data_IF_003237685055
#
_entry.id   IF_003237685055
#
_cell.length_a   1.000
_cell.length_b   1.000
_cell.length_c   1.000
_cell.angle_alpha   90.00
_cell.angle_beta   90.00
_cell.angle_gamma   90.00
#
_symmetry.space_group_name_H-M   'P 1'
#
loop_
_entity.id
_entity.type
_entity.pdbx_description
1 polymer ?
#
# COMPACT_ATOMS: atom_id res chain seq x y z
N UNK A 1 58.99 -14.74 -55.20
CA UNK A 1 57.69 -14.85 -55.50
C UNK A 1 56.93 -15.13 -54.03
N UNK A 2 56.24 -13.46 -53.90
CA UNK A 2 55.31 -13.78 -52.16
C UNK A 2 53.77 -13.41 -52.63
N UNK A 3 52.78 -14.62 -52.67
CA UNK A 3 51.79 -14.06 -53.12
C UNK A 3 51.06 -13.95 -51.30
N UNK A 4 50.75 -12.76 -51.33
CA UNK A 4 49.71 -11.45 -49.88
C UNK A 4 48.25 -12.57 -50.42
N UNK A 5 47.64 -13.25 -49.54
CA UNK A 5 46.55 -13.71 -49.42
C UNK A 5 45.99 -12.43 -48.15
N UNK A 6 45.01 -11.53 -49.03
CA UNK A 6 44.46 -10.65 -48.09
C UNK A 6 43.54 -11.33 -47.93
N UNK A 7 43.16 -11.60 -46.19
CA UNK A 7 41.68 -12.07 -45.40
C UNK A 7 40.48 -10.82 -45.83
N UNK A 8 39.70 -10.66 -46.51
CA UNK A 8 38.12 -10.35 -46.52
C UNK A 8 37.28 -10.26 -45.23
N UNK A 9 37.11 -9.79 -44.58
CA UNK A 9 36.68 -9.40 -43.41
C UNK A 9 35.13 -9.45 -44.29
N UNK A 10 34.15 -10.05 -44.02
CA UNK A 10 32.83 -9.99 -44.29
C UNK A 10 31.65 -9.04 -43.61
N UNK A 11 31.41 -8.38 -44.90
CA UNK A 11 30.17 -7.04 -44.29
C UNK A 11 29.34 -7.36 -42.80
N UNK A 12 28.71 -9.04 -42.83
CA UNK A 12 28.21 -9.33 -41.76
C UNK A 12 29.22 -9.71 -40.23
N UNK A 13 30.01 -10.12 -40.52
CA UNK A 13 30.88 -10.34 -39.39
C UNK A 13 31.57 -8.53 -38.45
N UNK A 14 31.10 -7.54 -39.47
CA UNK A 14 31.72 -6.23 -38.89
C UNK A 14 30.03 -5.35 -38.17
N UNK A 15 29.03 -6.43 -38.92
CA UNK A 15 27.57 -5.44 -38.27
C UNK A 15 27.24 -6.48 -37.55
N UNK A 16 27.89 -7.65 -37.13
CA UNK A 16 27.62 -8.24 -36.13
C UNK A 16 28.89 -7.57 -34.90
N UNK A 17 29.70 -6.86 -34.73
CA UNK A 17 31.13 -6.95 -33.73
C UNK A 17 30.19 -5.27 -33.32
N UNK A 18 29.70 -4.88 -34.16
CA UNK A 18 28.61 -3.05 -34.07
C UNK A 18 27.89 -3.43 -33.46
N UNK A 19 26.91 -4.10 -33.15
CA UNK A 19 25.72 -4.43 -32.81
C UNK A 19 25.85 -5.25 -31.14
N UNK A 20 27.20 -5.74 -30.73
CA UNK A 20 27.53 -6.38 -29.53
C UNK A 20 28.19 -5.46 -29.01
N UNK A 21 29.14 -4.31 -29.42
CA UNK A 21 29.60 -3.41 -29.00
C UNK A 21 28.66 -2.27 -28.32
N UNK A 22 27.85 -2.09 -29.23
CA UNK A 22 26.59 -1.21 -29.05
C UNK A 22 26.15 -1.37 -27.66
N UNK A 23 25.60 -3.09 -27.59
CA UNK A 23 24.85 -3.57 -26.27
C UNK A 23 25.41 -3.62 -25.17
N UNK A 24 27.19 -4.13 -25.30
CA UNK A 24 27.85 -4.18 -24.32
C UNK A 24 28.11 -2.47 -23.77
N UNK A 25 28.23 -1.16 -24.49
CA UNK A 25 27.76 -0.55 -24.06
C UNK A 25 26.96 0.25 -23.28
N UNK A 26 25.93 0.05 -24.03
CA UNK A 26 24.35 0.40 -23.27
C UNK A 26 23.94 -0.39 -21.77
N UNK A 27 25.03 -1.85 -21.62
CA UNK A 27 24.74 -2.59 -20.29
C UNK A 27 25.94 -1.63 -19.46
N UNK A 28 27.09 -1.18 -19.86
CA UNK A 28 28.01 -0.70 -19.08
C UNK A 28 27.92 0.61 -18.38
N UNK A 29 27.15 1.27 -19.40
CA UNK A 29 26.37 2.66 -19.16
C UNK A 29 25.23 2.59 -17.91
N UNK A 30 24.38 1.55 -18.15
CA UNK A 30 23.15 1.10 -17.09
C UNK A 30 23.79 0.60 -16.08
N UNK A 31 24.71 -0.18 -15.91
CA UNK A 31 25.95 -0.17 -14.60
C UNK A 31 26.69 0.39 -14.03
N UNK A 32 26.63 2.01 -14.42
CA UNK A 32 27.32 2.95 -13.72
C UNK A 32 26.37 4.26 -14.05
N UNK A 33 24.91 3.94 -13.62
CA UNK A 33 24.35 4.60 -13.14
C UNK A 33 23.54 4.27 -11.44
N UNK A 34 24.37 4.59 -10.74
CA UNK A 34 24.28 4.59 -9.18
C UNK A 34 23.89 5.55 -9.10
N UNK A 35 22.55 5.63 -7.72
CA UNK A 35 22.16 6.78 -6.55
C UNK A 35 21.00 7.69 -7.59
N UNK A 36 21.00 9.03 -7.10
CA UNK A 36 20.39 9.84 -7.40
C UNK A 36 21.54 10.85 -8.01
N UNK A 37 21.09 11.70 -9.17
CA UNK A 37 21.42 13.04 -9.71
C UNK A 37 20.37 13.97 -9.60
N UNK A 38 20.88 15.23 -8.77
CA UNK A 38 19.75 16.59 -8.43
C UNK A 38 19.34 17.02 -9.60
N UNK A 39 19.72 16.60 -10.91
CA UNK A 39 18.87 16.97 -12.30
C UNK A 39 18.05 16.35 -12.61
N UNK A 40 17.16 17.11 -12.94
CA UNK A 40 16.24 16.17 -13.77
C UNK A 40 16.52 16.25 -15.54
N UNK A 41 16.28 14.87 -15.95
CA UNK A 41 16.82 14.79 -17.38
C UNK A 41 15.57 14.41 -18.00
N UNK A 42 14.88 14.57 -19.33
CA UNK A 42 13.52 14.15 -19.93
C UNK A 42 12.63 14.52 -19.36
N UNK A 43 12.35 15.81 -18.26
CA UNK A 43 11.23 16.24 -17.54
C UNK A 43 10.76 15.74 -16.15
N UNK A 44 12.27 14.67 -15.97
CA UNK A 44 11.93 13.72 -14.81
C UNK A 44 13.35 13.83 -14.28
N UNK A 45 12.78 13.81 -12.59
CA UNK A 45 14.13 12.91 -11.82
C UNK A 45 14.03 11.57 -11.75
N UNK A 46 15.32 11.00 -11.81
CA UNK A 46 15.71 9.46 -12.13
C UNK A 46 16.41 8.85 -10.72
N UNK A 47 15.60 7.57 -10.35
CA UNK A 47 16.72 7.31 -9.10
C UNK A 47 16.98 5.75 -9.23
N UNK A 48 18.08 6.00 -8.84
CA UNK A 48 18.61 3.91 -9.58
C UNK A 48 18.75 3.86 -7.85
N UNK A 49 18.98 2.55 -8.09
CA UNK A 49 19.59 1.19 -6.82
C UNK A 49 20.75 2.43 -5.95
N UNK A 50 20.68 2.27 -4.74
CA UNK A 50 21.60 3.23 -4.09
C UNK A 50 21.36 4.41 -3.75
N UNK A 51 20.64 5.23 -4.57
CA UNK A 51 19.94 6.75 -4.49
C UNK A 51 18.77 6.51 -3.76
N UNK A 52 18.92 8.01 -3.07
CA UNK A 52 17.65 8.01 -1.94
C UNK A 52 16.76 8.70 -2.21
N UNK A 53 15.54 8.75 -2.61
CA UNK A 53 14.09 8.88 -3.28
C UNK A 53 13.54 10.20 -2.18
N UNK A 54 14.22 10.29 -1.07
CA UNK A 54 13.98 11.34 -0.45
C UNK A 54 14.11 12.58 -1.13
N UNK A 55 15.48 12.46 -1.42
CA UNK A 55 16.68 13.66 -2.03
C UNK A 55 15.95 13.72 -3.37
N UNK A 56 15.38 13.12 -4.09
CA UNK A 56 14.67 13.49 -5.28
C UNK A 56 13.42 14.09 -5.19
N UNK A 57 12.57 13.40 -3.76
CA UNK A 57 11.41 14.58 -3.35
C UNK A 57 11.96 15.63 -2.95
N UNK A 58 12.98 16.34 -2.31
CA UNK A 58 13.47 17.34 -2.21
C UNK A 58 13.75 17.80 -3.19
N UNK A 59 14.41 17.69 -4.15
CA UNK A 59 14.54 18.34 -5.34
C UNK A 59 13.40 19.01 -6.25
N UNK A 60 12.83 18.18 -6.49
CA UNK A 60 11.35 18.18 -6.80
C UNK A 60 10.26 18.84 -6.66
N UNK A 61 10.29 18.97 -4.94
CA UNK A 61 9.74 19.84 -4.70
C UNK A 61 10.01 21.79 -4.50
N UNK A 62 11.75 21.99 -5.09
CA UNK A 62 11.83 23.06 -5.60
C UNK A 62 11.87 23.19 -7.01
N UNK A 63 11.90 22.45 -7.64
CA UNK A 63 11.90 22.90 -8.87
C UNK A 63 10.29 23.03 -9.41
N UNK A 64 10.12 24.04 -10.09
CA UNK A 64 8.60 24.87 -9.95
C UNK A 64 7.71 23.95 -11.64
N UNK A 65 8.98 23.69 -12.57
CA UNK A 65 8.75 22.71 -13.42
C UNK A 65 8.33 21.38 -13.69
N UNK A 66 9.36 20.38 -13.07
CA UNK A 66 9.99 19.25 -13.13
C UNK A 66 9.33 17.76 -11.77
N UNK A 67 8.10 17.66 -11.73
CA UNK A 67 7.02 16.89 -10.82
C UNK A 67 7.18 15.83 -10.88
N UNK A 68 8.18 15.17 -11.71
CA UNK A 68 8.31 13.81 -11.68
C UNK A 68 9.43 13.29 -11.31
N UNK A 69 9.20 11.68 -10.60
CA UNK A 69 10.38 11.06 -9.86
C UNK A 69 9.83 9.59 -10.73
N UNK A 70 10.90 9.22 -11.52
CA UNK A 70 11.07 7.79 -12.02
C UNK A 70 12.36 7.22 -11.02
N UNK A 71 11.34 5.68 -10.42
CA UNK A 71 12.16 5.14 -9.66
C UNK A 71 12.61 3.78 -10.20
N UNK A 72 13.79 3.54 -10.88
CA UNK A 72 14.11 2.18 -11.43
C UNK A 72 14.08 0.80 -10.68
N UNK A 73 13.75 -0.44 -11.56
CA UNK A 73 13.78 -1.36 -10.77
C UNK A 73 15.53 -1.61 -9.54
N UNK A 74 14.61 -2.35 -8.36
CA UNK A 74 15.46 -2.69 -7.37
C UNK A 74 14.65 -2.38 -5.94
N UNK A 75 16.08 -2.61 -5.23
CA UNK A 75 15.07 -2.44 -3.77
C UNK A 75 15.71 -1.53 -3.11
N UNK A 76 14.80 -0.60 -2.42
CA UNK A 76 15.26 0.88 -1.99
C UNK A 76 15.06 0.75 -0.41
N UNK A 77 15.96 0.57 0.58
CA UNK A 77 16.09 0.92 1.84
C UNK A 77 16.61 2.23 2.52
N UNK A 78 15.54 2.14 4.03
CA UNK A 78 15.93 3.43 4.77
C UNK A 78 17.49 3.81 4.86
N UNK A 79 18.07 4.43 4.60
CA UNK A 79 19.33 4.70 5.11
C UNK A 79 19.82 5.62 6.07
N UNK A 80 18.69 5.70 7.15
CA UNK A 80 18.77 5.87 8.79
C UNK A 80 17.55 5.29 9.59
N UNK A 81 17.64 5.16 10.82
CA UNK A 81 16.61 4.78 11.76
C UNK A 81 15.91 6.16 11.87
N UNK A 82 14.58 5.69 11.74
CA UNK A 82 13.42 7.16 11.51
C UNK A 82 12.36 6.88 11.60
N UNK A 83 11.30 7.92 11.31
CA UNK A 83 9.57 7.37 11.38
C UNK A 83 9.19 6.79 9.82
N UNK A 84 9.85 7.60 8.82
CA UNK A 84 9.23 6.97 7.79
C UNK A 84 10.44 7.25 6.64
N UNK A 85 10.50 6.22 5.68
CA UNK A 85 11.52 5.85 4.66
C UNK A 85 11.32 7.05 3.56
N UNK A 86 10.37 7.32 2.97
CA UNK A 86 9.92 8.03 2.31
C UNK A 86 8.51 9.05 2.90
N UNK A 87 9.28 10.45 3.07
CA UNK A 87 7.70 11.38 3.70
C UNK A 87 7.51 12.31 2.45
N UNK A 88 6.12 13.03 2.74
CA UNK A 88 5.63 13.41 2.05
C UNK A 88 5.14 15.00 2.98
N UNK A 89 4.98 15.47 2.45
CA UNK A 89 3.99 16.72 3.31
C UNK A 89 4.36 18.22 2.03
N UNK A 90 3.30 19.20 2.29
CA UNK A 90 2.97 20.49 1.91
C UNK A 90 3.61 20.47 0.84
N UNK A 91 5.08 20.93 0.66
CA UNK A 91 5.49 20.97 -0.28
C UNK A 91 6.04 19.76 -1.27
N UNK A 92 5.80 18.70 -1.13
CA UNK A 92 5.94 17.72 -2.41
C UNK A 92 4.25 17.57 -2.79
N UNK A 93 2.91 18.66 -2.36
CA UNK A 93 2.31 18.37 -3.39
C UNK A 93 2.44 18.43 -4.96
N UNK A 94 1.60 17.92 -5.78
CA UNK A 94 1.34 17.96 -7.21
C UNK A 94 2.70 17.10 -7.82
N UNK A 95 3.62 16.72 -6.79
CA UNK A 95 4.70 15.12 -7.35
C UNK A 95 4.28 13.92 -7.32
N UNK A 96 4.31 13.40 -8.54
CA UNK A 96 4.33 11.87 -8.77
C UNK A 96 5.43 11.15 -9.07
N UNK A 97 5.48 9.98 -7.89
CA UNK A 97 6.43 9.36 -7.98
C UNK A 97 5.81 7.95 -8.33
N UNK A 98 6.46 7.77 -9.31
CA UNK A 98 6.54 6.54 -10.53
C UNK A 98 7.40 5.56 -10.24
N UNK A 99 7.38 4.27 -9.98
CA UNK A 99 8.10 3.10 -10.49
C UNK A 99 8.63 2.62 -11.83
N UNK A 100 9.33 2.41 -12.27
CA UNK A 100 9.69 1.62 -13.47
C UNK A 100 10.58 0.55 -13.56
N UNK A 101 9.63 -0.48 -13.86
CA UNK A 101 9.93 -2.06 -13.80
C UNK A 101 9.91 -2.22 -12.18
N UNK A 102 10.35 -3.66 -11.91
CA UNK A 102 9.97 -3.83 -10.38
C UNK A 102 10.79 -2.88 -9.56
N UNK A 103 10.13 -2.46 -8.79
CA UNK A 103 10.55 -1.83 -7.45
C UNK A 103 10.11 -1.80 -6.19
N UNK A 104 10.90 -2.62 -5.31
CA UNK A 104 10.62 -3.03 -4.23
C UNK A 104 11.08 -1.40 -3.49
N UNK A 105 10.25 -1.15 -2.30
CA UNK A 105 10.49 -0.78 -1.26
C UNK A 105 10.15 -1.46 0.18
N UNK A 106 11.13 -1.07 1.11
CA UNK A 106 11.78 -1.80 2.29
C UNK A 106 11.77 -1.24 3.53
N UNK A 107 10.63 -1.53 4.91
CA UNK A 107 11.62 -0.62 5.87
C UNK A 107 12.34 -1.40 6.20
N UNK A 108 12.88 -2.47 5.68
CA UNK A 108 14.56 -3.29 6.41
C UNK A 108 14.99 -3.01 6.39
N UNK A 109 16.09 -2.97 7.19
CA UNK A 109 17.58 -2.96 6.48
C UNK A 109 18.54 -3.33 7.70
N UNK A 110 18.83 -4.79 7.49
CA UNK A 110 19.20 -5.21 8.51
C UNK A 110 21.29 -4.84 8.64
N UNK A 111 21.60 -3.76 7.91
CA UNK A 111 22.90 -3.37 8.29
C UNK A 111 22.75 -2.35 9.61
N UNK A 112 21.83 -1.85 9.44
CA UNK A 112 20.82 -0.35 10.66
C UNK A 112 20.14 -0.88 11.68
N UNK A 113 19.89 -2.12 11.65
CA UNK A 113 19.40 -2.70 12.54
C UNK A 113 19.75 -3.33 13.95
N UNK A 114 19.06 -2.99 14.83
CA UNK A 114 19.42 -3.83 16.21
C UNK A 114 19.22 -5.48 16.35
N UNK A 115 20.08 -6.28 16.04
CA UNK A 115 19.64 -7.83 16.01
C UNK A 115 18.67 -7.87 16.61
N UNK A 116 18.52 -7.85 18.66
CA UNK A 116 17.49 -7.71 19.28
C UNK A 116 16.22 -7.29 19.73
N UNK A 117 16.08 -5.99 18.50
CA UNK A 117 15.11 -5.16 18.34
C UNK A 117 14.05 -6.03 17.88
N UNK A 118 12.81 -5.96 18.43
CA UNK A 118 11.48 -6.34 17.93
C UNK A 118 11.21 -5.61 16.87
N UNK A 119 11.50 -4.74 16.78
CA UNK A 119 11.41 -4.58 15.02
C UNK A 119 12.26 -4.64 13.93
N UNK A 120 13.32 -5.34 14.52
CA UNK A 120 14.59 -6.10 13.65
C UNK A 120 13.76 -6.66 12.64
N UNK A 121 13.95 -6.95 11.38
CA UNK A 121 14.97 -6.30 10.54
C UNK A 121 14.55 -4.85 10.08
N UNK A 122 13.72 -4.08 10.48
CA UNK A 122 13.11 -2.73 9.92
C UNK A 122 13.36 -2.25 11.08
N UNK A 123 13.74 -0.96 10.35
CA UNK A 123 14.41 0.82 11.22
C UNK A 123 13.23 2.14 10.62
N UNK A 124 12.51 1.49 10.11
CA UNK A 124 11.40 3.01 10.52
C UNK A 124 9.86 2.48 10.66
N UNK A 125 9.26 3.16 10.86
CA UNK A 125 7.74 2.47 11.29
C UNK A 125 6.95 2.55 10.24
N UNK A 126 7.26 3.48 8.87
CA UNK A 126 6.11 3.25 7.87
C UNK A 126 7.51 3.52 6.91
N UNK A 127 6.74 2.96 5.78
CA UNK A 127 7.76 2.43 4.49
C UNK A 127 7.74 4.10 3.84
N UNK A 128 6.22 4.19 3.86
CA UNK A 128 5.50 5.82 3.13
C UNK A 128 4.73 6.29 4.05
N UNK A 129 4.86 7.94 4.31
CA UNK A 129 3.86 9.10 5.03
C UNK A 129 3.92 10.11 4.07
N UNK A 130 2.44 10.23 4.27
CA UNK A 130 1.75 10.98 3.17
C UNK A 130 1.15 12.08 4.81
N UNK A 131 2.17 13.26 4.72
CA UNK A 131 1.87 14.33 6.18
C UNK A 131 0.54 15.77 5.66
N UNK A 132 0.54 16.07 5.92
CA UNK A 132 -0.50 17.48 5.70
C UNK A 132 -0.17 17.95 4.62
N UNK A 133 -1.37 18.58 4.02
CA UNK A 133 -1.19 19.51 2.79
C UNK A 133 -1.17 18.45 1.10
N UNK A 134 -1.17 17.73 1.41
CA UNK A 134 -1.04 16.54 0.32
C UNK A 134 -2.62 16.55 -0.29
N UNK A 135 -2.58 16.92 -1.80
CA UNK A 135 -3.63 16.51 -3.03
C UNK A 135 -3.84 15.59 -3.27
N UNK A 136 -4.85 15.59 -3.80
CA UNK A 136 -5.13 14.26 -5.33
C UNK A 136 -4.01 14.29 -6.08
N UNK A 137 -3.52 15.14 -6.18
CA UNK A 137 -2.29 15.49 -7.45
C UNK A 137 -1.18 14.95 -7.57
N UNK A 138 -1.37 14.96 -5.78
CA UNK A 138 0.17 13.79 -6.01
C UNK A 138 0.00 12.74 -5.56
N UNK A 139 1.00 11.40 -6.72
CA UNK A 139 0.46 10.14 -7.56
C UNK A 139 1.84 9.57 -7.01
N UNK A 140 1.53 8.30 -5.91
CA UNK A 140 2.39 7.16 -6.15
C UNK A 140 1.76 6.22 -6.82
N UNK A 141 2.79 5.06 -7.91
CA UNK A 141 2.32 4.68 -8.54
C UNK A 141 3.40 3.26 -8.74
N UNK A 142 2.87 1.91 -8.80
CA UNK A 142 3.78 1.42 -9.69
C UNK A 142 4.51 0.27 -8.56
N UNK A 143 4.59 0.03 -7.29
CA UNK A 143 5.56 0.55 -6.24
C UNK A 143 5.06 -1.14 -5.38
N UNK A 144 5.78 -2.02 -4.67
CA UNK A 144 5.96 -2.69 -4.07
C UNK A 144 5.75 -3.00 -2.79
N UNK A 145 5.51 -2.43 -1.49
CA UNK A 145 5.46 -1.87 -0.13
C UNK A 145 5.47 -3.06 1.14
N UNK A 146 6.74 -3.22 1.43
CA UNK A 146 6.64 -4.59 2.66
C UNK A 146 7.81 -4.25 3.79
N UNK A 147 7.90 -5.03 4.87
CA UNK A 147 8.86 -4.78 5.57
C UNK A 147 8.78 -4.25 6.75
N UNK A 148 8.00 -3.50 6.84
CA UNK A 148 7.56 -2.72 8.10
C UNK A 148 7.19 -3.66 9.63
N UNK A 149 7.75 -3.26 10.90
CA UNK A 149 7.47 -3.96 11.29
C UNK A 149 7.48 -2.95 12.94
N UNK A 150 6.44 -2.40 13.27
CA UNK A 150 6.78 -1.62 14.13
C UNK A 150 7.74 -1.46 16.08
N UNK A 151 7.81 -0.52 16.29
CA UNK A 151 9.16 -0.08 17.07
C UNK A 151 7.96 -0.44 18.77
N UNK A 152 6.65 -0.18 18.33
CA UNK A 152 6.14 -0.42 19.75
C UNK A 152 5.90 -2.13 19.83
N UNK A 153 5.95 -2.72 19.42
CA UNK A 153 5.12 -3.77 19.54
C UNK A 153 5.00 -4.20 21.25
N UNK A 154 3.66 -4.26 21.40
CA UNK A 154 3.71 -4.73 22.66
C UNK A 154 3.58 -6.19 23.29
N UNK A 155 4.46 -6.08 23.55
CA UNK A 155 5.20 -7.65 24.61
C UNK A 155 5.09 -7.16 25.60
N UNK A 156 4.49 -6.32 25.97
CA UNK A 156 4.45 -5.51 27.48
C UNK A 156 5.85 -4.78 27.91
N UNK A 157 6.81 -5.47 27.34
CA UNK A 157 8.06 -4.93 27.69
C UNK A 157 8.31 -3.45 27.04
N UNK A 158 7.82 -2.40 27.86
CA UNK A 158 7.84 -0.79 27.54
C UNK A 158 8.29 -0.57 25.87
N UNK A 159 7.00 -0.03 25.42
CA UNK A 159 7.30 1.10 24.83
C UNK A 159 7.98 2.45 25.38
N UNK A 160 9.03 2.99 24.39
CA UNK A 160 9.60 3.31 24.92
C UNK A 160 9.01 4.91 25.31
N UNK A 161 7.85 5.26 25.45
CA UNK A 161 6.35 5.98 25.60
C UNK A 161 6.72 6.58 27.14
N UNK A 162 8.04 7.35 27.86
CA UNK A 162 7.54 7.60 28.78
C UNK A 162 6.57 8.86 29.48
N UNK A 163 6.08 9.20 28.86
CA UNK A 163 4.93 10.02 29.10
C UNK A 163 3.41 10.05 28.77
N UNK A 164 2.01 10.79 28.89
CA UNK A 164 1.17 10.70 29.16
C UNK A 164 1.00 11.42 27.81
N UNK A 165 1.61 12.44 27.29
CA UNK A 165 1.43 12.76 26.08
C UNK A 165 1.61 12.06 24.78
N UNK A 166 2.66 11.63 25.08
CA UNK A 166 3.58 10.73 23.88
C UNK A 166 2.35 9.54 23.75
N UNK A 167 1.83 8.87 24.91
CA UNK A 167 0.99 7.95 24.83
C UNK A 167 -0.40 8.45 23.70
N UNK A 168 -0.80 9.21 24.08
CA UNK A 168 -1.77 9.83 23.32
C UNK A 168 -1.28 9.84 21.93
N UNK A 169 -0.41 10.25 21.15
CA UNK A 169 0.09 10.29 20.36
C UNK A 169 0.91 9.30 19.61
N UNK A 170 0.74 7.72 20.69
CA UNK A 170 1.21 6.90 19.81
C UNK A 170 0.80 5.99 18.50
N UNK A 171 -0.53 6.56 18.33
CA UNK A 171 -1.32 5.99 17.06
C UNK A 171 -0.91 6.86 15.51
N UNK A 172 -0.27 7.97 15.76
CA UNK A 172 0.56 8.69 14.65
C UNK A 172 1.53 7.83 14.70
N UNK A 173 2.60 7.73 15.82
CA UNK A 173 3.60 6.79 15.62
C UNK A 173 3.94 5.97 14.76
N UNK A 174 2.89 5.00 15.14
CA UNK A 174 2.84 3.40 14.86
C UNK A 174 2.12 2.83 14.07
N UNK A 175 1.36 3.60 13.35
CA UNK A 175 0.07 2.82 12.83
C UNK A 175 0.24 3.10 11.26
N UNK A 176 0.13 2.35 10.42
CA UNK A 176 0.24 2.61 8.90
C UNK A 176 1.44 1.76 8.74
N UNK A 177 1.72 0.87 8.63
CA UNK A 177 2.78 0.03 8.64
C UNK A 177 3.85 0.30 7.18
N UNK A 178 2.78 0.26 6.06
CA UNK A 178 3.35 -0.05 4.42
C UNK A 178 3.25 1.77 4.22
N UNK A 179 2.28 1.81 4.72
CA UNK A 179 1.85 3.25 4.28
C UNK A 179 1.16 4.10 5.04
N UNK A 180 1.37 5.41 5.94
CA UNK A 180 0.45 6.09 6.55
C UNK A 180 0.24 7.15 5.98
N UNK A 181 -1.17 8.06 6.10
CA UNK A 181 -1.72 8.97 5.53
C UNK A 181 -1.90 10.05 6.53
N UNK A 182 -1.89 10.87 6.87
CA UNK A 182 -1.97 12.07 8.17
C UNK A 182 -2.41 13.26 7.71
N UNK A 183 -3.43 13.87 8.77
CA UNK A 183 -3.92 14.82 8.45
C UNK A 183 -5.03 15.21 7.22
N UNK A 184 -4.45 17.06 6.85
CA UNK A 184 -4.94 17.02 5.30
C UNK A 184 -4.26 16.28 4.23
N UNK A 185 -4.55 15.27 3.47
CA UNK A 185 -3.57 14.22 2.82
C UNK A 185 -4.54 13.68 2.10
N UNK A 186 -4.75 13.60 0.76
CA UNK A 186 -5.23 13.12 0.06
C UNK A 186 -4.87 12.42 -1.56
N UNK A 187 -3.78 11.73 -1.42
CA UNK A 187 -3.02 11.06 -2.27
C UNK A 187 -3.56 10.23 -3.26
N UNK A 188 -3.31 10.36 -4.27
CA UNK A 188 -3.93 8.87 -5.58
C UNK A 188 -2.82 8.21 -5.04
N UNK A 189 -2.73 6.69 -4.97
CA UNK A 189 -2.20 5.55 -4.46
C UNK A 189 -2.56 4.42 -5.46
N UNK A 190 -1.93 4.32 -6.88
CA UNK A 190 -2.39 3.44 -7.61
C UNK A 190 -1.47 2.35 -8.04
N UNK A 191 -1.92 1.27 -8.49
CA UNK A 191 -0.86 0.09 -8.85
C UNK A 191 0.07 -0.23 -7.48
N UNK A 192 -0.47 -0.52 -6.38
CA UNK A 192 0.49 -0.41 -5.54
C UNK A 192 0.33 -2.37 -5.07
N UNK A 193 1.36 -2.55 -4.94
CA UNK A 193 1.35 -3.83 -3.89
C UNK A 193 1.80 -3.61 -2.42
N UNK A 194 0.99 -3.68 -1.29
CA UNK A 194 1.43 -3.07 -0.11
C UNK A 194 0.90 -4.75 0.50
N UNK A 195 2.44 -5.43 1.12
CA UNK A 195 1.97 -6.77 1.69
C UNK A 195 3.31 -6.81 2.51
N UNK A 196 2.88 -7.55 3.23
CA UNK A 196 4.04 -8.68 4.35
C UNK A 196 4.74 -7.36 5.69
N UNK A 197 3.35 -6.52 6.10
CA UNK A 197 3.76 -4.98 6.62
C UNK A 197 3.16 -5.92 8.01
N UNK A 198 3.57 -4.83 9.11
CA UNK A 198 3.09 -5.07 10.80
C UNK A 198 3.04 -4.07 11.36
N UNK A 199 1.85 -3.48 11.69
CA UNK A 199 1.59 -2.50 12.74
C UNK A 199 0.89 -3.00 13.65
N UNK A 200 1.23 -1.59 14.74
CA UNK A 200 0.50 -1.93 16.07
C UNK A 200 -0.08 -0.41 16.51
N UNK A 201 -1.07 0.00 17.22
CA UNK A 201 -2.07 -0.89 17.26
C UNK A 201 -2.68 -1.25 15.64
N UNK A 202 -3.13 -0.47 15.01
CA UNK A 202 -4.10 -0.33 13.75
C UNK A 202 -3.18 -0.18 12.21
N UNK A 203 -3.82 -0.50 11.21
CA UNK A 203 -3.41 -0.22 9.84
C UNK A 203 -1.75 -1.06 9.25
N UNK A 204 -1.89 -2.63 9.64
CA UNK A 204 -0.89 -3.16 9.12
C UNK A 204 -0.27 -2.56 7.73
N UNK A 205 -1.10 -2.68 6.63
CA UNK A 205 -0.77 -2.32 5.25
C UNK A 205 -0.79 -0.48 4.93
N UNK A 206 -1.77 0.18 5.49
CA UNK A 206 -2.39 1.31 5.68
C UNK A 206 -2.95 1.87 5.92
N UNK A 207 -2.88 3.10 6.57
CA UNK A 207 -3.52 3.86 7.78
C UNK A 207 -3.83 5.15 7.19
N UNK A 208 -5.52 5.15 7.09
CA UNK A 208 -5.49 6.76 6.68
C UNK A 208 -6.58 7.48 8.42
N UNK A 209 -5.96 8.44 8.85
CA UNK A 209 -5.83 9.48 9.98
C UNK A 209 -6.18 11.22 9.61
N UNK A 210 -7.17 11.48 9.15
CA UNK A 210 -7.82 13.03 8.70
C UNK A 210 -7.92 13.69 9.69
N UNK A 211 -8.35 12.97 10.76
CA UNK A 211 -8.68 14.08 11.98
C UNK A 211 -9.69 14.56 12.36
N UNK A 212 -10.73 14.38 11.20
CA UNK A 212 -11.86 14.63 10.91
C UNK A 212 -11.50 16.39 10.15
N UNK A 213 -10.73 15.94 9.64
CA UNK A 213 -9.98 17.65 8.53
C UNK A 213 -10.27 16.96 7.12
N UNK A 214 -11.56 16.55 6.91
CA UNK A 214 -11.86 16.19 5.36
C UNK A 214 -12.39 16.96 4.34
N UNK A 215 -11.53 16.93 3.45
CA UNK A 215 -11.98 17.91 2.02
C UNK A 215 -12.09 17.20 0.75
N UNK A 216 -11.22 15.77 1.09
CA UNK A 216 -11.26 15.21 -0.21
C UNK A 216 -11.43 13.57 0.51
N UNK A 217 -11.26 12.97 -0.40
CA UNK A 217 -10.64 11.11 -0.10
C UNK A 217 -9.22 10.68 -0.74
N UNK A 218 -8.23 9.99 0.06
CA UNK A 218 -7.68 9.15 -0.03
C UNK A 218 -8.19 8.27 -1.44
N UNK A 219 -7.09 8.47 -2.72
CA UNK A 219 -7.69 7.16 -3.63
C UNK A 219 -6.67 6.16 -3.73
N UNK A 220 -7.59 4.84 -3.23
CA UNK A 220 -6.74 3.82 -3.87
C UNK A 220 -7.38 2.87 -5.10
N UNK A 221 -6.37 2.62 -5.88
CA UNK A 221 -6.74 2.47 -7.22
C UNK A 221 -6.07 1.27 -7.83
N UNK A 222 -6.65 0.37 -8.33
CA UNK A 222 -5.55 -1.07 -8.61
C UNK A 222 -4.97 -1.73 -7.99
N UNK A 223 -5.12 -1.65 -6.48
CA UNK A 223 -3.79 -2.04 -5.53
C UNK A 223 -4.15 -3.61 -4.98
N UNK A 224 -3.36 -3.81 -4.54
CA UNK A 224 -2.93 -5.28 -3.68
C UNK A 224 -2.82 -5.10 -2.59
N UNK A 225 -3.65 -5.74 -1.98
CA UNK A 225 -3.09 -5.22 -0.24
C UNK A 225 -3.24 -6.96 0.46
N UNK A 226 -2.45 -7.07 0.58
CA UNK A 226 -1.85 -8.61 1.24
C UNK A 226 -0.97 -9.25 2.18
N UNK A 227 -1.41 -10.02 3.22
CA UNK A 227 -0.92 -10.50 4.19
C UNK A 227 -0.02 -9.90 5.12
N UNK A 228 -1.08 -8.30 5.65
CA UNK A 228 -0.33 -7.09 6.38
C UNK A 228 -1.20 -7.80 7.55
N UNK A 229 -0.59 -7.17 8.66
CA UNK A 229 -1.16 -7.69 9.70
C UNK A 229 -0.96 -6.81 10.92
N UNK A 230 -1.57 -6.61 12.03
CA UNK A 230 -2.01 -5.80 13.18
C UNK A 230 -1.88 -6.35 14.48
N UNK A 231 -1.96 -5.46 15.44
CA UNK A 231 -2.64 -6.17 16.96
C UNK A 231 -4.07 -6.24 17.44
N UNK A 232 -4.31 -4.97 16.65
CA UNK A 232 -6.14 -4.53 17.16
C UNK A 232 -6.83 -4.50 16.17
N UNK A 233 -6.81 -3.46 14.52
CA UNK A 233 -7.91 -2.94 13.51
C UNK A 233 -7.23 -3.13 12.51
N UNK A 234 -7.51 -3.45 11.32
CA UNK A 234 -7.35 -2.93 9.95
C UNK A 234 -6.12 -3.48 9.61
N UNK A 235 -5.74 -4.75 8.86
CA UNK A 235 -4.88 -5.40 8.81
C UNK A 235 -4.32 -5.24 7.89
N UNK A 236 -5.39 -4.86 6.85
CA UNK A 236 -5.09 -4.26 5.33
C UNK A 236 -4.85 -2.98 5.23
N UNK A 237 -6.48 -2.18 5.70
CA UNK A 237 -6.31 -0.80 6.20
C UNK A 237 -7.42 -0.44 7.11
N UNK A 238 -6.95 0.56 7.65
CA UNK A 238 -7.44 1.65 8.66
C UNK A 238 -7.94 2.54 8.39
N UNK A 239 -8.95 2.87 8.32
CA UNK A 239 -10.03 4.36 8.44
C UNK A 239 -10.11 4.83 9.58
N UNK A 240 -8.94 5.84 10.41
CA UNK A 240 -9.49 6.05 11.56
C UNK A 240 -10.21 7.53 11.72
N UNK A 241 -11.20 7.41 12.87
CA UNK A 241 -12.11 8.42 13.23
C UNK A 241 -12.09 9.64 12.25
N UNK A 242 -12.87 9.82 11.50
CA UNK A 242 -13.08 11.05 10.43
C UNK A 242 -12.12 11.25 9.07
N UNK A 243 -12.03 9.90 8.88
CA UNK A 243 -11.34 9.71 7.51
C UNK A 243 -11.84 9.47 6.54
N UNK A 244 -11.59 9.84 4.96
CA UNK A 244 -12.41 9.18 4.16
C UNK A 244 -11.30 8.51 2.66
N UNK A 245 -11.85 6.94 2.32
CA UNK A 245 -11.15 6.85 1.09
C UNK A 245 -12.30 6.14 0.43
N UNK A 246 -11.68 6.31 -0.78
CA UNK A 246 -11.94 5.73 -2.47
C UNK A 246 -11.24 4.55 -2.77
N UNK A 247 -11.54 3.70 -3.06
CA UNK A 247 -11.00 2.49 -3.01
C UNK A 247 -11.25 1.80 -4.13
N UNK A 248 -10.87 1.60 -5.29
CA UNK A 248 -11.49 1.15 -6.69
C UNK A 248 -10.82 0.01 -7.03
N UNK A 249 -11.41 -1.23 -7.75
CA UNK A 249 -10.63 -2.10 -8.17
C UNK A 249 -9.39 -2.60 -7.40
N UNK A 250 -9.70 -3.37 -6.07
CA UNK A 250 -8.51 -3.35 -4.88
C UNK A 250 -8.79 -4.95 -4.47
N UNK A 251 -7.65 -5.37 -4.22
CA UNK A 251 -7.40 -7.02 -3.84
C UNK A 251 -7.54 -6.90 -2.45
N UNK A 252 -7.83 -7.45 -1.26
CA UNK A 252 -7.91 -7.78 -0.24
C UNK A 252 -7.22 -9.03 0.04
N UNK A 253 -6.22 -9.81 0.37
CA UNK A 253 -6.15 -11.20 0.53
C UNK A 253 -5.32 -11.36 1.75
N UNK A 254 -5.41 -12.20 2.89
CA UNK A 254 -4.64 -12.84 3.65
C UNK A 254 -4.11 -11.79 5.09
N UNK A 255 -5.10 -10.76 5.01
CA UNK A 255 -4.58 -9.64 6.33
C UNK A 255 -5.23 -10.01 7.65
N UNK A 256 -4.23 -10.01 8.34
CA UNK A 256 -4.83 -10.30 10.23
C UNK A 256 -5.13 -8.84 10.55
N UNK A 257 -5.63 -9.17 11.55
CA UNK A 257 -6.33 -8.09 12.73
C UNK A 257 -6.41 -9.21 14.07
N UNK A 258 -6.42 -8.15 15.19
CA UNK A 258 -7.00 -8.56 16.37
C UNK A 258 -5.49 -9.92 17.15
N UNK A 259 -4.32 -9.55 16.51
CA UNK A 259 -3.23 -10.52 17.11
C UNK A 259 -2.73 -9.97 18.72
N UNK A 260 -3.31 -8.81 19.23
CA UNK A 260 -2.58 -8.61 20.44
C UNK A 260 -3.86 -7.57 20.95
N UNK A 261 -4.69 -8.01 22.20
CA UNK A 261 -5.95 -7.32 22.68
C UNK A 261 -5.72 -6.44 23.67
N UNK A 262 -4.79 -6.42 24.47
CA UNK A 262 -4.28 -5.85 25.49
C UNK A 262 -3.35 -4.18 25.64
N UNK A 263 -2.79 -3.98 24.10
CA UNK A 263 -2.42 -3.01 23.86
C UNK A 263 -2.97 -1.69 23.98
N UNK A 264 -4.39 -1.78 23.31
CA UNK A 264 -5.01 -0.30 23.66
C UNK A 264 -5.37 0.02 24.21
N UNK A 265 -5.97 -1.33 25.71
CA UNK A 265 -6.34 -0.86 26.87
C UNK A 265 -5.19 -0.16 27.43
N UNK A 266 -4.27 -0.84 27.75
CA UNK A 266 -2.97 -0.06 28.29
C UNK A 266 -2.73 1.25 28.04
N UNK A 267 -3.19 1.62 26.51
CA UNK A 267 -2.36 2.91 25.95
C UNK A 267 -3.66 4.13 26.03
N UNK A 268 -4.73 3.41 26.48
CA UNK A 268 -6.22 4.61 25.95
C UNK A 268 -7.12 4.25 27.14
N UNK A 269 -6.68 3.42 28.16
CA UNK A 269 -7.11 3.45 29.23
C UNK A 269 -8.72 2.67 29.19
N UNK A 270 -9.23 2.88 27.69
CA UNK A 270 -10.79 2.02 27.37
C UNK A 270 -10.57 0.38 26.96
N UNK A 271 -11.49 0.14 27.16
CA UNK A 271 -12.59 -1.68 27.14
C UNK A 271 -11.61 -1.50 24.94
N UNK A 272 -10.96 -2.39 24.99
CA UNK A 272 -11.06 -3.29 23.82
C UNK A 272 -12.25 -4.46 23.43
N UNK A 273 -12.85 -4.47 22.32
CA UNK A 273 -13.70 -5.52 22.04
C UNK A 273 -13.42 -5.99 20.71
N UNK A 274 -12.87 -7.58 20.88
CA UNK A 274 -12.27 -8.29 20.20
C UNK A 274 -12.88 -8.49 19.26
N UNK A 275 -14.39 -8.55 18.96
CA UNK A 275 -15.50 -8.69 17.98
C UNK A 275 -15.24 -7.57 16.87
N UNK A 276 -14.32 -6.33 17.19
CA UNK A 276 -14.36 -5.08 16.58
C UNK A 276 -13.32 -5.26 15.57
N UNK A 277 -12.98 -4.98 14.67
CA UNK A 277 -12.13 -4.58 13.36
C UNK A 277 -11.50 -6.05 12.67
N UNK A 278 -11.04 -5.79 11.93
CA UNK A 278 -11.28 -6.62 10.57
C UNK A 278 -9.76 -6.64 10.08
N UNK A 279 -9.40 -7.82 9.03
CA UNK A 279 -8.66 -8.14 8.82
C UNK A 279 -8.33 -7.51 7.39
N UNK A 280 -8.87 -6.84 7.14
CA UNK A 280 -8.97 -6.70 5.93
C UNK A 280 -8.87 -5.10 5.45
N UNK A 281 -9.98 -4.18 6.39
CA UNK A 281 -10.64 -3.32 6.26
C UNK A 281 -11.23 -3.02 7.41
N UNK A 282 -10.94 -2.05 8.39
CA UNK A 282 -12.03 -1.30 9.37
C UNK A 282 -11.87 0.27 8.86
N UNK A 283 -13.35 0.58 8.75
CA UNK A 283 -13.89 1.87 9.30
C UNK A 283 -14.36 2.33 10.35
N UNK A 284 -14.00 3.42 10.82
CA UNK A 284 -14.12 4.09 12.66
C UNK A 284 -15.36 4.69 12.13
N UNK A 285 -16.26 4.94 13.32
CA UNK A 285 -16.99 6.20 13.63
C UNK A 285 -16.68 7.41 13.04
N UNK A 286 -17.85 7.88 12.12
CA UNK A 286 -17.16 9.33 11.40
C UNK A 286 -16.67 9.06 10.18
N UNK A 287 -16.19 8.20 9.96
CA UNK A 287 -15.16 7.93 8.33
C UNK A 287 -16.13 7.73 7.38
N UNK A 288 -15.90 7.43 6.28
CA UNK A 288 -16.86 6.79 5.28
C UNK A 288 -15.12 6.12 3.78
N UNK A 289 -16.21 5.09 3.94
CA UNK A 289 -15.08 3.95 2.57
C UNK A 289 -16.17 4.56 1.39
N UNK A 290 -15.73 4.83 0.40
CA UNK A 290 -16.36 4.59 -0.94
C UNK A 290 -15.58 3.24 -2.22
N UNK A 291 -16.14 2.27 -1.99
CA UNK A 291 -15.89 0.94 -2.00
C UNK A 291 -15.87 0.43 -3.63
N UNK A 292 -15.60 0.09 -4.65
CA UNK A 292 -16.12 -0.33 -5.90
C UNK A 292 -15.16 -1.57 -6.65
N UNK A 293 -16.00 -1.85 -6.96
CA UNK A 293 -15.34 -3.40 -8.02
C UNK A 293 -14.23 -3.88 -7.27
N UNK A 294 -14.21 -4.86 -5.90
CA UNK A 294 -13.43 -4.52 -4.93
C UNK A 294 -13.61 -6.32 -5.00
N UNK A 295 -12.56 -7.03 -4.00
CA UNK A 295 -12.22 -8.49 -4.01
C UNK A 295 -11.94 -8.70 -2.43
N UNK A 296 -12.85 -9.16 -1.59
CA UNK A 296 -12.25 -9.41 0.02
C UNK A 296 -12.27 -10.21 0.14
N UNK A 297 -11.11 -11.24 -0.11
CA UNK A 297 -11.02 -12.78 0.01
C UNK A 297 -9.63 -13.22 1.44
N UNK A 298 -10.24 -14.80 2.09
CA UNK A 298 -9.53 -15.22 2.90
C UNK A 298 -8.48 -14.36 4.05
N UNK A 299 -9.23 -12.87 4.60
CA UNK A 299 -8.61 -12.44 5.39
C UNK A 299 -9.58 -12.67 6.83
N UNK A 300 -8.48 -11.89 7.92
CA UNK A 300 -9.50 -12.42 9.48
C UNK A 300 -10.51 -11.80 9.47
N UNK A 301 -11.73 -11.97 9.04
CA UNK A 301 -12.81 -10.89 8.53
C UNK A 301 -12.49 -10.07 7.58
N UNK A 302 -13.74 -9.86 7.07
CA UNK A 302 -13.59 -8.60 5.51
C UNK A 302 -13.68 -7.93 6.12
N UNK A 303 -14.84 -6.93 6.39
CA UNK A 303 -15.12 -5.29 6.57
C UNK A 303 -15.60 -5.24 7.96
N UNK A 304 -15.49 -4.14 8.58
CA UNK A 304 -15.92 -3.57 9.69
C UNK A 304 -15.72 -2.10 9.86
N UNK A 305 -17.56 -1.85 9.71
CA UNK A 305 -17.68 -0.59 8.77
C UNK A 305 -18.93 0.11 9.86
N UNK A 306 -18.14 1.03 11.37
CA UNK A 306 -18.97 1.66 11.86
C UNK A 306 -18.93 3.12 11.44
N UNK A 307 -18.89 3.47 9.93
CA UNK A 307 -18.34 4.77 9.70
C UNK A 307 -20.14 5.48 9.04
N UNK A 308 -20.10 6.64 8.15
CA UNK A 308 -21.40 7.05 7.81
C UNK A 308 -21.52 7.41 6.52
N UNK A 309 -22.44 6.67 5.51
CA UNK A 309 -22.57 6.93 4.41
C UNK A 309 -21.61 6.54 3.10
N UNK A 310 -21.38 5.31 4.03
CA UNK A 310 -20.11 4.08 3.21
C UNK A 310 -20.97 3.11 1.86
N UNK A 311 -20.06 3.14 1.21
CA UNK A 311 -21.01 2.39 -0.06
C UNK A 311 -19.59 1.18 -0.47
N UNK A 312 -20.58 0.09 -0.59
CA UNK A 312 -19.74 -0.92 -1.73
C UNK A 312 -20.04 -1.31 -2.76
N UNK A 313 -19.93 -1.44 -4.02
CA UNK A 313 -20.63 -1.20 -4.97
C UNK A 313 -20.04 -2.06 -6.11
N UNK A 314 -20.78 -3.31 -6.43
CA UNK A 314 -19.79 -4.88 -7.31
C UNK A 314 -18.75 -5.35 -6.54
N UNK A 315 -18.76 -5.80 -5.88
CA UNK A 315 -17.86 -6.06 -4.71
C UNK A 315 -17.75 -7.62 -4.07
N UNK A 316 -16.62 -8.50 -4.10
CA UNK A 316 -17.01 -9.73 -3.33
C UNK A 316 -16.20 -10.01 -2.31
N UNK A 317 -16.82 -10.19 -1.40
CA UNK A 317 -16.66 -10.95 0.09
C UNK A 317 -16.57 -12.19 0.14
N UNK A 318 -15.33 -13.11 0.23
CA UNK A 318 -15.84 -14.98 -0.31
C UNK A 318 -14.79 -14.94 0.86
N UNK A 319 -15.05 -15.97 2.01
CA UNK A 319 -14.46 -16.64 3.14
C UNK A 319 -13.59 -16.00 3.37
N UNK A 320 -13.64 -14.85 4.43
CA UNK A 320 -12.75 -14.05 5.20
C UNK A 320 -12.66 -14.86 6.45
N UNK A 321 -12.38 -16.03 6.20
CA UNK A 321 -12.29 -17.16 7.90
C UNK A 321 -10.82 -17.23 8.26
N UNK A 322 -9.51 -16.22 7.77
CA UNK A 322 -8.13 -17.00 8.02
C UNK A 322 -8.30 -16.62 9.50
N UNK A 323 -7.69 -18.15 10.37
CA UNK A 323 -7.21 -17.67 11.34
C UNK A 323 -6.02 -17.64 12.08
N UNK A 324 -5.52 -17.21 13.57
CA UNK A 324 -4.27 -16.70 14.17
C UNK A 324 -4.63 -15.35 14.52
N UNK A 325 -5.43 -14.56 14.95
CA UNK A 325 -6.38 -13.66 15.31
C UNK A 325 -6.82 -14.17 17.46
N UNK A 326 -6.09 -13.39 18.62
CA UNK A 326 -6.73 -13.80 19.48
C UNK A 326 -7.91 -14.29 19.84
N UNK A 327 -9.02 -13.68 19.19
CA UNK A 327 -10.45 -13.19 19.09
C UNK A 327 -11.19 -14.96 18.47
N UNK A 328 -11.86 -15.59 19.53
CA UNK A 328 -12.50 -17.00 18.75
C UNK A 328 -13.91 -17.07 18.13
N UNK A 329 -13.94 -15.48 18.06
CA UNK A 329 -15.72 -15.20 17.61
C UNK A 329 -15.73 -15.55 16.22
N UNK A 330 -17.11 -15.13 15.37
CA UNK A 330 -17.34 -15.67 14.63
C UNK A 330 -16.13 -14.39 13.30
N UNK A 331 -16.24 -15.31 12.27
CA UNK A 331 -15.51 -14.45 11.34
C UNK A 331 -17.26 -13.83 10.80
N UNK A 332 -16.73 -12.43 9.95
CA UNK A 332 -17.86 -12.08 9.43
C UNK A 332 -17.54 -11.81 7.53
N UNK A 333 -17.80 -11.37 6.81
CA UNK A 333 -17.54 -10.96 5.14
C UNK A 333 -18.00 -9.48 5.44
N UNK A 334 -18.74 -8.74 5.48
CA UNK A 334 -19.02 -7.62 5.83
C UNK A 334 -20.02 -7.00 7.19
N UNK A 335 -19.58 -6.52 7.74
CA UNK A 335 -20.42 -5.90 9.07
C UNK A 335 -20.20 -4.48 9.43
N UNK A 336 -21.41 -4.00 8.84
CA UNK A 336 -21.68 -2.46 8.09
C UNK A 336 -22.66 -1.93 9.35
N UNK A 337 -22.69 -0.87 9.85
CA UNK A 337 -23.67 -0.22 10.52
C UNK A 337 -25.04 0.10 9.74
N UNK A 338 -24.35 1.45 8.44
CA UNK A 338 -25.54 1.42 7.83
C UNK A 338 -25.58 0.56 6.08
N UNK A 339 -26.08 0.12 5.81
CA UNK A 339 -25.67 -1.21 4.36
C UNK A 339 -26.41 -0.52 3.56
N UNK A 340 -27.00 0.95 3.31
CA UNK A 340 -27.87 1.17 2.05
C UNK A 340 -27.27 1.75 0.95
N UNK A 341 -26.03 2.12 1.53
CA UNK A 341 -24.74 1.60 0.30
C UNK A 341 -24.54 0.71 -0.37
N UNK A 342 -24.99 -0.54 0.14
CA UNK A 342 -24.35 -1.51 -0.62
C UNK A 342 -25.00 -1.96 -1.77
N UNK A 343 -24.83 -2.80 -3.13
CA UNK A 343 -25.32 -2.86 -3.87
C UNK A 343 -24.33 -3.14 -4.75
N UNK A 344 -24.81 -4.27 -5.68
CA UNK A 344 -24.71 -4.91 -6.88
C UNK A 344 -23.75 -6.03 -6.25
N UNK A 345 -23.06 -6.70 -4.86
CA UNK A 345 -22.12 -7.15 -4.48
C UNK A 345 -22.52 -8.60 -3.78
N UNK A 346 -21.62 -9.37 -3.81
CA UNK A 346 -21.35 -10.88 -3.50
C UNK A 346 -20.89 -10.86 -2.18
N UNK A 347 -21.75 -11.76 -1.53
CA UNK A 347 -21.38 -11.78 -0.26
C UNK A 347 -21.81 -13.23 0.38
N UNK A 348 -20.29 -13.31 0.83
CA UNK A 348 -20.22 -15.00 0.98
C UNK A 348 -20.91 -15.31 2.95
N UNK A 349 -21.53 -16.34 3.24
CA UNK A 349 -21.89 -16.54 4.64
C UNK A 349 -23.62 -16.36 4.95
N UNK A 350 -23.87 -16.27 6.08
CA UNK A 350 -24.90 -16.11 6.36
C UNK A 350 -25.30 -14.89 6.90
N UNK A 351 -26.59 -14.55 6.95
CA UNK A 351 -27.15 -12.96 7.22
C UNK A 351 -26.80 -12.84 8.72
N UNK A 352 -26.64 -13.85 9.55
CA UNK A 352 -26.54 -13.68 11.07
C UNK A 352 -25.14 -12.79 11.09
N UNK A 353 -24.13 -13.08 10.13
CA UNK A 353 -22.67 -12.64 10.11
C UNK A 353 -22.67 -11.34 10.10
N UNK A 354 -23.93 -10.59 9.40
CA UNK A 354 -24.09 -9.19 9.08
C UNK A 354 -24.92 -8.32 10.26
N UNK A 355 -25.18 -7.31 10.60
CA UNK A 355 -25.90 -6.27 11.71
C UNK A 355 -27.30 -5.84 10.61
N UNK A 356 -27.52 -7.02 9.52
CA UNK A 356 -28.90 -7.19 9.02
C UNK A 356 -29.09 -5.91 8.14
N UNK A 357 -28.17 -4.80 8.55
CA UNK A 357 -28.27 -3.75 7.77
C UNK A 357 -28.85 -3.43 5.79
N UNK A 358 -28.05 -4.91 5.34
CA UNK A 358 -27.74 -4.41 4.08
C UNK A 358 -29.01 -5.19 3.23
N UNK A 359 -29.29 -4.72 1.99
CA UNK A 359 -30.49 -5.65 1.36
C UNK A 359 -30.44 -6.36 0.58
N UNK A 360 -31.24 -7.72 0.70
CA UNK A 360 -31.20 -8.45 -0.01
C UNK A 360 -31.55 -8.52 -1.24
N UNK A 361 -32.61 -7.64 -1.64
CA UNK A 361 -32.63 -7.51 -3.19
C UNK A 361 -31.76 -6.82 -4.02
N UNK A 362 -30.78 -6.03 -3.67
CA UNK A 362 -29.84 -5.33 -4.09
C UNK A 362 -28.51 -5.93 -4.03
N UNK A 363 -28.05 -6.99 -3.86
CA UNK A 363 -26.96 -7.56 -3.34
C UNK A 363 -27.11 -9.11 -3.27
N UNK A 364 -26.29 -9.90 -3.73
CA UNK A 364 -26.16 -11.70 -3.64
C UNK A 364 -26.11 -12.56 -2.48
N UNK A 365 -26.38 -13.13 -1.67
CA UNK A 365 -25.90 -13.42 -0.90
C UNK A 365 -25.76 -15.00 -0.73
N UNK A 366 -24.82 -16.00 -0.06
CA UNK A 366 -24.62 -17.05 -0.44
C UNK A 366 -24.14 -17.52 -2.13
N UNK A 367 -23.64 -16.58 -2.81
CA UNK A 367 -23.36 -16.60 -4.23
C UNK A 367 -22.58 -18.47 -4.26
N UNK A 368 -22.43 -18.99 -6.08
CA UNK A 368 -21.40 -19.87 -5.90
C UNK A 368 -20.23 -19.67 -5.79
N UNK A 369 -19.47 -20.66 -5.63
CA UNK A 369 -17.83 -20.61 -5.62
C UNK A 369 -17.69 -19.74 -7.01
N UNK A 370 -16.64 -18.38 -6.63
CA UNK A 370 -16.28 -18.14 -7.84
C UNK A 370 -15.49 -18.52 -8.70
N UNK A 371 -14.63 -19.09 -7.95
CA UNK A 371 -13.27 -20.24 -9.01
C UNK A 371 -12.13 -19.04 -9.01
N UNK A 372 -11.60 -18.53 -8.26
CA UNK A 372 -10.70 -17.65 -8.36
C UNK A 372 -9.53 -18.15 -9.22
N UNK A 373 -8.83 -17.65 -9.99
CA UNK A 373 -7.34 -18.21 -10.92
C UNK A 373 -6.39 -17.43 -9.70
N UNK A 374 -5.41 -17.55 -10.02
CA UNK A 374 -3.76 -17.58 -9.30
C UNK A 374 -3.69 -15.83 -9.30
N UNK A 375 -4.61 -15.01 -9.79
CA UNK A 375 -4.32 -13.41 -9.64
C UNK A 375 -6.00 -13.29 -8.70
N UNK A 376 -6.32 -14.01 -8.44
CA UNK A 376 -7.82 -14.13 -7.54
C UNK A 376 -8.65 -13.19 -8.47
N UNK A 377 -8.77 -13.45 -9.90
CA UNK A 377 -9.91 -13.09 -10.58
C UNK A 377 -11.24 -14.42 -10.59
N UNK A 378 -12.39 -13.43 -10.25
CA UNK A 378 -13.20 -15.11 -10.40
C UNK A 378 -14.14 -14.94 -12.23
N UNK A 379 -13.76 -17.08 -12.33
CA UNK A 379 -14.19 -17.17 -13.22
C UNK A 379 -15.49 -17.40 -13.39
N UNK A 380 -15.90 -17.63 -12.60
CA UNK A 380 -17.44 -18.31 -12.74
C UNK A 380 -18.16 -16.96 -13.49
N UNK A 381 -19.09 -17.35 -13.82
CA UNK A 381 -19.49 -16.28 -15.31
C UNK A 381 -20.60 -14.92 -14.38
N UNK A 382 -21.52 -15.43 -13.47
CA UNK A 382 -21.89 -14.30 -12.35
C UNK A 382 -21.24 -13.26 -12.41
N UNK A 383 -19.95 -13.56 -11.93
CA UNK A 383 -18.97 -12.18 -11.42
C UNK A 383 -18.51 -11.72 -12.53
N UNK A 384 -18.44 -11.96 -13.87
CA UNK A 384 -18.16 -11.49 -15.08
C UNK A 384 -18.02 -9.62 -14.74
N UNK A 385 -18.69 -8.95 -13.82
CA UNK A 385 -18.41 -7.30 -14.09
C UNK A 385 -18.54 -7.32 -12.47
N UNK A 386 -18.04 -8.19 -11.63
CA UNK A 386 -18.30 -7.79 -10.57
C UNK A 386 -16.34 -8.10 -9.77
N UNK A 387 -16.09 -7.33 -8.41
CA UNK A 387 -14.94 -7.52 -8.05
C UNK A 387 -13.21 -7.51 -9.01
N UNK A 388 -12.40 -7.38 -7.92
CA UNK A 388 -11.38 -7.15 -8.38
C UNK A 388 -10.93 -7.58 -10.11
N UNK A 389 -10.12 -6.89 -10.94
CA UNK A 389 -9.49 -6.97 -12.04
C UNK A 389 -8.50 -6.52 -12.36
N UNK A 390 -6.94 -7.67 -12.78
CA UNK A 390 -5.28 -6.80 -12.57
C UNK A 390 -5.90 -6.02 -13.83
N UNK A 391 -5.44 -4.52 -13.36
CA UNK A 391 -5.07 -3.88 -14.71
C UNK A 391 -3.77 -3.59 -15.16
N UNK A 392 -3.38 -3.64 -16.45
CA UNK A 392 -2.10 -3.49 -17.12
C UNK A 392 -1.71 -2.31 -16.81
N UNK A 393 -0.41 -2.00 -15.75
CA UNK A 393 0.16 -0.17 -15.41
C UNK A 393 -0.19 0.14 -17.12
N UNK A 394 0.02 1.23 -17.34
CA UNK A 394 0.34 1.83 -18.04
C UNK A 394 1.98 2.14 -18.42
N UNK A 395 2.52 1.88 -19.31
CA UNK A 395 3.53 2.27 -19.84
C UNK A 395 4.04 4.04 -19.54
N UNK A 396 5.47 3.68 -18.66
CA UNK A 396 5.71 5.14 -18.39
C UNK A 396 5.52 6.06 -20.04
N UNK A 397 4.77 7.41 -20.22
CA UNK A 397 4.81 7.89 -21.49
C UNK A 397 5.87 8.34 -21.66
N UNK A 398 6.67 8.13 -23.15
CA UNK A 398 7.99 9.04 -23.28
C UNK A 398 7.02 10.57 -23.39
N UNK A 399 7.80 11.64 -22.47
CA UNK A 399 7.19 12.64 -22.79
C UNK A 399 7.82 13.36 -23.80
N UNK A 400 6.86 13.56 -25.19
CA UNK A 400 7.34 14.45 -26.30
C UNK A 400 8.06 15.72 -25.81
N UNK A 401 8.65 16.35 -26.05
CA UNK A 401 9.36 17.85 -25.65
C UNK A 401 8.47 18.66 -26.45
N UNK A 402 6.97 19.58 -26.01
CA UNK A 402 6.67 20.60 -26.59
C UNK A 402 7.98 21.54 -26.66
N UNK A 403 7.98 21.99 -28.00
CA UNK A 403 8.41 23.42 -28.07
C UNK A 403 8.78 24.49 -27.45
#
# INVERSE_FOLDING_TARGET
>A
MNTGQGRQISRRAMLALAGSTCLVAARRLAAQQKGFTPEATGGAYHVYPGGRIQDALEAAARDPVNKTILVHAGTYRPSARGQAMIWFNQRHDGITLEAVGDVLLTAANPELAEAKAPSAPAVVNHVVYFGDGITRNTVMRGFRITGANNFTTGTGEQSPIESDEIRKTAFFYTDGGGIKVYARSYPTIEHVEVFDNYASPCGGGISVEHLGQVQESVLLRNCIIRNNRTQTTGGGVDLLHGSHATIDNCLFVGNLSNMGVDYVGLLTGGEYHPEHGSGAMTVFAGSTATVSNCTFTGNWSGVDDDGTGSTYVDSIFWKNTLTGGISKESRYELDITDGSGVRGTFIHGDVNDLRQTVDREKNTFDPPDPRFDAAFVPQAPQYAKVGYRPVKRPAAAPRTRQP
#
